data_IF_113452313752
#
_entry.id   IF_113452313752
#
_cell.length_a   1.000
_cell.length_b   1.000
_cell.length_c   1.000
_cell.angle_alpha   90.00
_cell.angle_beta   90.00
_cell.angle_gamma   90.00
#
_symmetry.space_group_name_H-M   'P 1'
#
loop_
_entity.id
_entity.type
_entity.pdbx_description
1 polymer ?
#
# COMPACT_ATOMS: atom_id res chain seq x y z
N UNK A 1 21.09 -26.77 11.22
CA UNK A 1 20.01 -27.15 12.47
C UNK A 1 18.92 -25.88 13.03
N UNK A 2 19.66 -24.82 13.81
CA UNK A 2 19.15 -23.92 13.56
C UNK A 2 18.20 -22.62 12.92
N UNK A 3 19.20 -22.58 11.65
CA UNK A 3 19.15 -21.36 10.50
C UNK A 3 17.54 -22.17 9.82
N UNK A 4 16.85 -23.07 10.15
CA UNK A 4 16.16 -23.52 9.78
C UNK A 4 14.70 -23.18 10.52
N UNK A 5 15.01 -22.90 11.27
CA UNK A 5 13.87 -23.02 12.53
C UNK A 5 13.70 -21.31 12.36
N UNK A 6 14.93 -20.28 12.80
CA UNK A 6 14.86 -19.31 12.69
C UNK A 6 14.14 -18.87 11.02
N UNK A 7 14.44 -19.09 9.83
CA UNK A 7 13.41 -19.02 8.40
C UNK A 7 12.18 -18.83 8.41
N UNK A 8 11.43 -20.18 9.19
CA UNK A 8 10.51 -20.31 9.32
C UNK A 8 9.33 -19.95 10.34
N UNK A 9 10.40 -19.19 11.27
CA UNK A 9 10.05 -18.69 12.29
C UNK A 9 9.56 -16.58 11.80
N UNK A 10 10.88 -16.21 10.76
CA UNK A 10 10.69 -15.44 9.83
C UNK A 10 9.50 -15.29 9.01
N UNK A 11 9.18 -16.49 8.20
CA UNK A 11 8.13 -16.55 7.36
C UNK A 11 6.52 -16.57 7.67
N UNK A 12 6.48 -17.30 8.90
CA UNK A 12 5.00 -17.37 9.20
C UNK A 12 4.84 -16.08 10.04
N UNK A 13 5.96 -15.14 10.97
CA UNK A 13 5.70 -14.08 10.91
C UNK A 13 5.56 -12.88 10.05
N UNK A 14 6.02 -12.69 8.73
CA UNK A 14 5.63 -12.54 7.20
C UNK A 14 4.42 -12.43 7.05
N UNK A 15 3.93 -14.08 7.01
CA UNK A 15 2.19 -14.37 7.06
C UNK A 15 1.48 -13.63 7.96
N UNK A 16 1.91 -13.72 9.04
CA UNK A 16 0.95 -13.00 10.07
C UNK A 16 0.71 -11.60 9.91
N UNK A 17 1.50 -10.92 9.73
CA UNK A 17 2.10 -9.41 9.32
C UNK A 17 0.82 -9.12 8.21
N UNK A 18 0.97 -9.96 7.19
CA UNK A 18 0.28 -9.40 5.72
C UNK A 18 -1.25 -9.78 6.21
N UNK A 19 -1.82 -10.77 6.77
CA UNK A 19 -3.15 -10.90 7.46
C UNK A 19 -3.48 -9.99 7.73
N UNK A 20 -3.32 -9.61 8.90
CA UNK A 20 -3.57 -8.17 9.58
C UNK A 20 -3.57 -6.92 8.44
N UNK A 21 -2.17 -6.43 7.73
CA UNK A 21 -2.33 -5.26 6.98
C UNK A 21 -3.91 -5.68 6.17
N UNK A 22 -4.05 -7.00 5.14
CA UNK A 22 -4.85 -7.14 4.52
C UNK A 22 -6.47 -6.61 4.88
N UNK A 23 -6.74 -6.98 6.50
CA UNK A 23 -7.86 -7.05 7.29
C UNK A 23 -7.80 -5.43 7.58
N UNK A 24 -6.85 -4.44 7.80
CA UNK A 24 -6.92 -3.10 8.32
C UNK A 24 -7.43 -2.55 6.53
N UNK A 25 -6.70 -3.54 5.84
CA UNK A 25 -6.83 -2.23 4.45
C UNK A 25 -8.40 -2.12 4.25
N UNK A 26 -8.81 -3.42 4.29
CA UNK A 26 -10.54 -3.91 4.24
C UNK A 26 -11.51 -2.86 5.10
N UNK A 27 -10.79 -3.15 5.94
CA UNK A 27 -12.03 -2.17 7.13
C UNK A 27 -12.02 -0.59 7.38
N UNK A 28 -10.90 -0.62 6.37
CA UNK A 28 -10.69 1.29 7.40
C UNK A 28 -10.10 1.87 5.50
N UNK A 29 -8.70 1.40 5.14
CA UNK A 29 -8.31 2.34 4.16
C UNK A 29 -8.92 1.96 2.86
N UNK A 30 -9.42 0.76 2.28
CA UNK A 30 -10.18 1.14 0.96
C UNK A 30 -11.35 1.58 1.08
N UNK A 31 -12.53 1.14 1.88
CA UNK A 31 -13.02 2.65 2.24
C UNK A 31 -13.02 4.02 2.25
N UNK A 32 -12.55 4.27 2.65
CA UNK A 32 -11.66 6.04 2.80
C UNK A 32 -11.59 5.91 1.21
N UNK A 33 -10.38 5.36 0.77
CA UNK A 33 -10.34 6.01 -0.98
C UNK A 33 -11.43 5.59 -1.76
N UNK A 34 -11.67 4.83 -1.40
CA UNK A 34 -13.51 4.62 -2.59
C UNK A 34 -14.21 5.53 -2.40
N UNK A 35 -14.25 6.16 -0.72
CA UNK A 35 -15.09 7.15 -0.84
C UNK A 35 -14.37 9.21 -1.05
N UNK A 36 -13.01 8.40 -1.48
CA UNK A 36 -12.49 9.90 -2.12
C UNK A 36 -13.31 10.53 -3.46
N UNK A 37 -13.45 11.83 -2.93
CA UNK A 37 -14.01 12.39 -4.73
C UNK A 37 -13.05 12.01 -5.79
N UNK A 38 -13.66 12.37 -6.81
CA UNK A 38 -12.89 12.33 -8.36
C UNK A 38 -11.47 13.49 -8.68
N UNK A 39 -11.86 14.47 -7.71
CA UNK A 39 -10.61 15.40 -7.56
C UNK A 39 -9.40 15.05 -6.71
N UNK A 40 -9.77 14.28 -5.96
CA UNK A 40 -8.75 13.77 -4.75
C UNK A 40 -8.06 12.78 -5.26
N UNK A 41 -6.54 13.30 -5.25
CA UNK A 41 -6.10 12.39 -5.53
C UNK A 41 -4.90 11.35 -4.36
N UNK A 42 -4.08 10.31 -4.73
CA UNK A 42 -3.55 9.46 -3.61
C UNK A 42 -2.45 8.90 -3.83
N UNK A 43 -1.54 10.31 -2.89
CA UNK A 43 -0.08 10.43 -3.18
C UNK A 43 0.53 9.09 -2.32
N UNK A 44 1.66 8.52 -2.68
CA UNK A 44 2.11 7.42 -1.95
C UNK A 44 3.48 7.63 -2.38
N UNK A 45 4.68 7.45 -1.36
CA UNK A 45 5.88 7.25 -1.16
C UNK A 45 6.50 5.90 -1.42
N UNK A 46 6.05 4.48 -0.82
CA UNK A 46 6.37 3.27 -1.30
C UNK A 46 5.68 2.28 -2.45
N UNK A 47 6.24 1.94 -2.83
CA UNK A 47 6.02 0.66 -4.06
C UNK A 47 4.97 0.16 -3.63
N UNK A 48 5.31 -0.65 -2.15
CA UNK A 48 4.50 -1.63 -1.71
C UNK A 48 3.19 -1.19 -1.87
N UNK A 49 2.75 0.11 -1.36
CA UNK A 49 1.32 0.85 -0.85
C UNK A 49 1.20 1.43 -2.69
N UNK A 50 1.71 1.72 -3.66
CA UNK A 50 1.42 1.95 -4.84
C UNK A 50 0.98 0.45 -5.27
N UNK A 51 1.54 -0.64 -5.02
CA UNK A 51 0.86 -1.68 -6.00
C UNK A 51 -0.42 -2.00 -5.44
N UNK A 52 -0.54 -2.11 -3.57
CA UNK A 52 -1.54 -2.65 -3.43
C UNK A 52 -2.87 -1.47 -3.12
N UNK A 53 -2.46 0.02 -3.25
CA UNK A 53 -3.55 0.62 -3.53
C UNK A 53 -4.15 0.54 -4.97
N UNK A 54 -3.29 0.03 -6.24
CA UNK A 54 -3.66 0.33 -7.45
C UNK A 54 -4.19 -1.17 -7.55
N UNK A 55 -4.04 -2.22 -7.43
CA UNK A 55 -4.71 -3.51 -7.19
C UNK A 55 -5.90 -4.12 -6.48
N UNK A 56 -6.06 -2.86 -5.26
CA UNK A 56 -7.47 -3.26 -4.42
C UNK A 56 -8.40 -1.86 -4.32
N UNK A 57 -8.15 -0.98 -5.29
CA UNK A 57 -9.34 -0.09 -5.58
C UNK A 57 -9.65 0.78 -6.84
N UNK A 58 -10.73 1.71 -7.09
CA UNK A 58 -10.60 2.14 -8.05
C UNK A 58 -9.89 3.55 -8.70
N UNK A 59 -8.85 3.57 -7.55
CA UNK A 59 -8.18 4.83 -7.76
C UNK A 59 -6.29 4.65 -8.02
N UNK A 60 -5.65 5.29 -9.18
CA UNK A 60 -4.38 5.31 -9.84
C UNK A 60 -4.01 6.43 -8.71
N UNK A 61 -3.29 5.74 -7.53
CA UNK A 61 -2.29 6.22 -6.94
C UNK A 61 -1.11 6.95 -7.82
N UNK A 62 -0.79 8.41 -6.98
CA UNK A 62 0.63 8.65 -7.66
C UNK A 62 2.04 8.91 -6.59
N UNK A 63 2.72 8.48 -7.61
CA UNK A 63 4.13 8.55 -6.49
C UNK A 63 4.66 10.30 -5.89
N UNK A 64 4.59 10.74 -4.90
CA UNK A 64 4.92 12.24 -4.39
C UNK A 64 6.14 12.89 -5.48
N UNK A 65 7.18 12.00 -6.26
CA UNK A 65 8.28 12.40 -6.42
C UNK A 65 7.15 12.90 -8.11
N UNK A 66 6.22 12.35 -8.67
CA UNK A 66 6.01 12.85 -9.75
C UNK A 66 4.66 13.93 -9.69
N UNK A 67 4.07 14.18 -8.44
CA UNK A 67 3.50 15.35 -8.31
C UNK A 67 4.49 16.51 -7.93
N UNK A 68 5.76 16.09 -7.61
CA UNK A 68 6.66 17.20 -7.36
C UNK A 68 6.86 17.62 -9.02
N UNK A 69 7.18 16.36 -9.96
CA UNK A 69 7.55 16.92 -11.12
C UNK A 69 6.80 17.33 -12.18
N UNK A 70 5.46 17.30 -11.92
CA UNK A 70 4.10 18.08 -12.45
C UNK A 70 4.31 19.68 -11.72
N UNK A 71 4.94 19.90 -10.53
CA UNK A 71 4.44 21.10 -10.08
C UNK A 71 5.80 21.84 -10.56
N UNK A 72 6.70 21.62 -11.10
CA UNK A 72 8.08 22.10 -11.71
C UNK A 72 7.45 22.23 -12.65
N UNK A 73 7.32 22.05 -13.24
CA UNK A 73 7.09 21.76 -15.02
C UNK A 73 5.79 22.97 -15.28
N UNK A 74 4.81 23.46 -14.14
CA UNK A 74 4.06 24.19 -14.36
C UNK A 74 4.16 25.61 -14.20
#
# INVERSE_FOLDING_TARGET
>A
MLDVVAWQVLLEWKKSTMTYQKKWQKDRLLPAINNSSKEEEIIVTGISCHDQIGDLSNKKPKYLVEVLAEAIDS
#
